data_IF_483141385200
#
_entry.id   IF_483141385200
#
_cell.length_a   1.000
_cell.length_b   1.000
_cell.length_c   1.000
_cell.angle_alpha   90.00
_cell.angle_beta   90.00
_cell.angle_gamma   90.00
#
_symmetry.space_group_name_H-M   'P 1'
#
loop_
_entity.id
_entity.type
_entity.pdbx_description
1 polymer ?
#
# COMPACT_ATOMS: atom_id res chain seq x y z
N UNK A 1 33.81 0.74 59.68
CA UNK A 1 33.58 0.98 60.70
C UNK A 1 32.62 1.73 60.64
N UNK A 2 31.73 1.90 61.29
CA UNK A 2 30.32 2.68 61.23
C UNK A 2 30.48 4.13 61.77
N UNK A 3 29.63 5.06 62.09
CA UNK A 3 29.01 6.14 62.70
C UNK A 3 29.27 7.67 61.96
N UNK A 4 28.37 8.01 62.21
CA UNK A 4 27.24 8.79 62.72
C UNK A 4 26.08 9.56 61.67
N UNK A 5 24.99 9.10 61.69
CA UNK A 5 23.66 10.13 62.27
C UNK A 5 24.00 11.62 62.59
N UNK A 6 23.46 12.53 62.32
CA UNK A 6 21.57 13.10 61.85
C UNK A 6 21.51 14.77 62.27
N UNK A 7 20.77 15.17 61.81
CA UNK A 7 19.91 16.10 61.78
C UNK A 7 19.75 17.50 60.86
N UNK A 8 18.63 17.66 60.18
CA UNK A 8 17.56 18.78 60.47
C UNK A 8 17.68 20.48 60.07
N UNK A 9 17.31 20.52 59.30
CA UNK A 9 17.19 21.80 58.53
C UNK A 9 16.45 23.08 59.77
N UNK A 10 16.13 24.78 59.27
CA UNK A 10 16.99 25.31 58.48
C UNK A 10 16.78 26.73 58.90
N UNK A 11 17.33 27.71 57.88
CA UNK A 11 17.63 29.12 58.33
C UNK A 11 17.86 29.83 57.01
N UNK A 12 16.80 30.41 56.47
CA UNK A 12 17.08 31.88 55.35
C UNK A 12 18.31 32.98 55.88
N UNK A 13 19.07 32.83 54.75
CA UNK A 13 19.65 33.92 54.69
C UNK A 13 19.78 34.94 53.45
N UNK A 14 19.03 36.03 52.89
CA UNK A 14 18.85 36.87 51.44
C UNK A 14 20.33 37.14 50.92
N UNK A 15 20.60 36.96 50.02
CA UNK A 15 22.03 37.83 49.47
C UNK A 15 21.58 38.62 48.09
N UNK A 16 21.38 39.85 48.19
CA UNK A 16 21.18 40.59 46.74
C UNK A 16 22.97 41.32 46.35
N UNK A 17 22.73 41.46 45.14
CA UNK A 17 23.67 42.53 44.13
C UNK A 17 24.67 41.05 43.40
N UNK A 18 25.20 41.69 42.50
CA UNK A 18 25.23 42.48 41.01
C UNK A 18 24.63 42.51 39.80
N UNK A 19 23.58 42.80 39.31
CA UNK A 19 23.79 43.06 37.56
C UNK A 19 24.29 44.42 37.25
N UNK A 20 25.54 44.31 36.60
CA UNK A 20 25.90 45.64 35.97
C UNK A 20 24.91 45.96 34.67
N UNK A 21 24.47 47.32 35.16
CA UNK A 21 23.19 47.69 33.37
C UNK A 21 23.92 48.48 32.65
N UNK A 22 24.88 48.51 31.71
CA UNK A 22 24.62 50.04 31.19
C UNK A 22 23.43 50.51 30.61
N UNK A 23 23.05 51.73 31.04
CA UNK A 23 22.45 52.83 30.49
C UNK A 23 22.76 54.13 30.15
N UNK A 24 22.06 54.66 28.72
CA UNK A 24 22.41 56.28 28.10
C UNK A 24 21.42 57.01 28.53
N UNK A 25 21.57 57.81 29.37
CA UNK A 25 20.88 58.65 29.78
C UNK A 25 19.63 59.52 29.12
N UNK A 26 18.81 60.05 29.13
CA UNK A 26 18.46 61.40 29.91
C UNK A 26 16.83 61.88 30.67
N UNK A 27 17.65 62.28 31.79
CA UNK A 27 16.67 62.97 32.61
C UNK A 27 14.90 63.17 32.63
N UNK A 28 13.98 63.92 33.90
CA UNK A 28 14.62 64.39 35.05
C UNK A 28 13.29 64.01 35.85
N UNK A 29 13.92 63.91 37.26
CA UNK A 29 13.21 64.22 38.55
C UNK A 29 11.55 64.26 38.92
N UNK A 30 11.60 63.43 39.95
CA UNK A 30 10.80 63.98 41.54
C UNK A 30 9.82 64.59 41.57
N UNK A 31 9.51 63.75 42.82
CA UNK A 31 8.64 63.83 44.44
C UNK A 31 7.20 63.44 44.09
N UNK A 32 7.16 62.81 44.84
CA UNK A 32 5.35 62.24 45.44
C UNK A 32 4.99 63.15 47.02
N UNK A 33 4.51 63.99 46.74
CA UNK A 33 3.43 64.26 47.98
C UNK A 33 2.65 64.23 48.36
N UNK A 34 2.23 63.38 49.99
CA UNK A 34 0.91 62.97 50.46
C UNK A 34 0.44 64.25 51.13
N UNK A 35 -0.64 64.72 50.42
CA UNK A 35 -2.00 65.70 50.78
C UNK A 35 -3.48 65.12 50.42
N UNK A 36 -4.25 64.99 51.38
CA UNK A 36 -5.36 64.70 51.31
C UNK A 36 -6.11 65.94 51.28
N UNK A 37 -7.73 65.65 50.87
CA UNK A 37 -8.62 65.77 50.27
C UNK A 37 -9.79 65.50 49.24
N UNK A 38 -10.67 64.87 49.52
CA UNK A 38 -12.19 64.40 48.88
C UNK A 38 -12.30 64.81 47.40
N UNK A 39 -12.71 64.02 46.30
CA UNK A 39 -13.85 64.02 46.00
C UNK A 39 -14.38 62.69 44.88
N UNK A 40 -15.28 62.24 44.73
CA UNK A 40 -15.87 61.41 44.02
C UNK A 40 -15.18 60.12 42.68
N UNK A 41 -15.35 59.35 42.49
CA UNK A 41 -16.03 58.48 41.86
C UNK A 41 -14.95 57.21 41.44
N UNK A 42 -15.77 55.90 42.15
CA UNK A 42 -15.87 54.46 41.49
C UNK A 42 -14.96 53.94 40.20
N UNK A 43 -14.06 53.13 40.91
CA UNK A 43 -13.59 51.92 40.40
C UNK A 43 -12.86 50.20 41.25
N UNK A 44 -14.16 49.88 41.31
CA UNK A 44 -13.64 48.38 41.88
C UNK A 44 -13.69 46.80 40.65
N UNK A 45 -12.64 46.30 40.37
CA UNK A 45 -13.16 44.89 39.62
C UNK A 45 -13.14 44.87 38.71
N UNK A 46 -12.02 44.69 37.96
CA UNK A 46 -11.36 43.66 36.75
C UNK A 46 -10.38 43.00 37.07
N UNK A 47 -11.26 41.91 37.02
CA UNK A 47 -10.03 40.53 37.05
C UNK A 47 -11.02 39.53 36.78
N UNK A 48 -11.89 38.93 35.57
CA UNK A 48 -12.88 38.21 35.39
C UNK A 48 -13.28 38.40 33.32
N UNK A 49 -12.74 39.15 32.77
CA UNK A 49 -13.18 39.53 31.46
C UNK A 49 -11.95 38.99 30.11
N UNK A 50 -10.39 39.46 30.80
CA UNK A 50 -9.36 38.98 29.54
C UNK A 50 -9.16 37.39 29.31
N UNK A 51 -9.55 36.59 29.58
CA UNK A 51 -9.75 35.10 29.86
C UNK A 51 -10.75 34.22 28.15
N UNK A 52 -11.99 35.05 28.47
CA UNK A 52 -12.81 34.58 27.56
C UNK A 52 -12.75 35.64 25.87
N UNK A 53 -12.35 36.52 26.06
CA UNK A 53 -12.46 37.31 24.98
C UNK A 53 -11.18 36.84 24.05
N UNK A 54 -10.21 36.12 24.43
CA UNK A 54 -8.82 35.80 23.45
C UNK A 54 -8.98 34.19 23.51
N UNK A 55 -9.84 33.81 23.75
CA UNK A 55 -10.04 32.21 23.26
C UNK A 55 -11.15 32.16 21.81
N UNK A 56 -12.38 33.25 22.69
CA UNK A 56 -13.54 33.24 21.67
C UNK A 56 -12.90 33.81 20.53
N UNK A 57 -11.88 34.96 19.66
CA UNK A 57 -11.92 35.27 18.95
C UNK A 57 -10.64 34.33 18.31
N UNK A 58 -9.66 33.52 19.08
CA UNK A 58 -8.84 32.60 18.34
C UNK A 58 -9.73 31.02 17.93
N UNK A 59 -10.75 30.97 18.58
CA UNK A 59 -11.54 29.46 17.86
C UNK A 59 -12.48 30.46 16.77
N UNK A 60 -12.68 31.66 16.35
CA UNK A 60 -13.05 32.34 15.44
C UNK A 60 -12.48 32.25 14.32
N UNK A 61 -10.96 33.01 14.27
CA UNK A 61 -10.40 32.77 13.61
C UNK A 61 -9.86 31.69 12.69
N UNK A 62 -9.71 30.64 13.24
CA UNK A 62 -9.37 29.34 13.54
C UNK A 62 -10.41 28.36 12.32
N UNK A 63 -11.73 28.64 12.78
CA UNK A 63 -12.98 27.82 12.46
C UNK A 63 -13.37 28.66 10.71
N UNK A 64 -13.07 29.61 10.84
CA UNK A 64 -13.45 30.47 9.21
C UNK A 64 -12.42 30.06 8.68
N UNK A 65 -10.81 29.90 9.06
CA UNK A 65 -9.55 29.56 8.27
C UNK A 65 -9.72 27.96 8.01
N UNK A 66 -10.50 26.88 8.99
CA UNK A 66 -10.46 25.69 9.03
C UNK A 66 -11.65 25.65 7.77
N UNK A 67 -12.81 26.10 7.72
CA UNK A 67 -14.20 26.16 6.65
C UNK A 67 -13.76 26.88 5.21
N UNK A 68 -13.14 27.96 5.53
CA UNK A 68 -12.48 27.98 3.76
C UNK A 68 -11.21 26.98 3.22
N UNK A 69 -10.60 26.49 4.05
CA UNK A 69 -9.75 25.44 4.05
C UNK A 69 -10.75 23.99 3.13
N UNK A 70 -11.61 23.96 4.29
CA UNK A 70 -12.21 22.60 4.07
C UNK A 70 -13.14 22.66 3.08
N UNK A 71 -13.30 24.21 2.54
CA UNK A 71 -14.19 24.29 1.30
C UNK A 71 -13.55 24.32 0.17
N UNK A 72 -11.98 25.08 0.08
CA UNK A 72 -11.31 24.82 -0.39
C UNK A 72 -10.80 23.32 -0.67
N UNK A 73 -10.21 22.65 -0.14
CA UNK A 73 -10.38 21.07 -0.18
C UNK A 73 -11.53 20.44 -0.94
N UNK A 74 -12.44 20.93 -0.24
CA UNK A 74 -14.13 20.26 -1.10
C UNK A 74 -14.11 20.56 -2.34
N UNK A 75 -13.72 22.10 -2.63
CA UNK A 75 -13.95 22.37 -4.42
C UNK A 75 -12.57 21.61 -4.87
N UNK A 76 -11.38 21.38 -4.59
CA UNK A 76 -10.45 21.09 -4.78
C UNK A 76 -10.90 19.63 -5.84
N UNK A 77 -11.50 19.01 -4.10
CA UNK A 77 -11.71 17.75 -4.15
C UNK A 77 -12.80 17.02 -5.41
N UNK A 78 -13.98 18.27 -5.74
CA UNK A 78 -14.98 18.30 -6.32
C UNK A 78 -14.56 18.63 -8.18
N UNK A 79 -13.68 19.40 -8.16
CA UNK A 79 -12.57 19.63 -9.28
C UNK A 79 -11.92 18.52 -9.73
N UNK A 80 -10.59 17.94 -8.84
CA UNK A 80 -10.58 16.20 -9.48
C UNK A 80 -11.31 15.11 -9.75
N UNK A 81 -12.71 15.40 -8.85
CA UNK A 81 -13.32 14.01 -9.04
C UNK A 81 -14.76 14.77 -10.63
N UNK A 82 -14.24 15.71 -11.03
CA UNK A 82 -14.91 16.79 -12.27
C UNK A 82 -14.21 16.02 -13.60
N UNK A 83 -12.70 16.20 -12.68
CA UNK A 83 -11.78 15.75 -14.33
C UNK A 83 -11.65 14.29 -14.51
N UNK A 84 -11.25 13.74 -13.51
CA UNK A 84 -11.25 12.28 -13.28
C UNK A 84 -12.31 11.61 -13.84
N UNK A 85 -13.95 12.33 -13.85
CA UNK A 85 -14.80 11.69 -14.65
C UNK A 85 -14.91 12.28 -16.34
N UNK A 86 -13.98 13.35 -16.85
CA UNK A 86 -13.44 13.53 -18.21
C UNK A 86 -12.41 12.72 -18.30
N UNK A 87 -11.38 12.29 -17.84
CA UNK A 87 -10.36 11.76 -17.95
C UNK A 87 -10.60 9.86 -18.25
N UNK A 88 -11.43 9.57 -17.13
CA UNK A 88 -11.95 7.79 -17.15
C UNK A 88 -12.00 7.51 -18.96
N UNK A 89 -11.50 6.17 -19.11
CA UNK A 89 -11.89 5.46 -20.43
C UNK A 89 -13.52 5.32 -20.67
N UNK A 90 -13.66 5.51 -21.69
CA UNK A 90 -14.88 5.89 -22.34
C UNK A 90 -15.41 4.44 -22.19
N UNK A 91 -15.15 3.55 -22.94
CA UNK A 91 -15.56 1.95 -22.69
C UNK A 91 -15.89 1.65 -21.23
N UNK A 92 -14.97 1.96 -19.88
CA UNK A 92 -15.06 1.69 -19.02
C UNK A 92 -16.36 2.80 -18.19
N UNK A 93 -16.20 3.59 -18.54
CA UNK A 93 -17.81 4.89 -18.54
C UNK A 93 -19.17 4.26 -18.88
N UNK A 94 -19.01 3.25 -19.98
CA UNK A 94 -20.36 2.91 -20.74
C UNK A 94 -20.49 1.31 -19.73
N UNK A 95 -19.38 0.78 -19.51
CA UNK A 95 -19.39 -0.73 -18.90
C UNK A 95 -20.00 0.04 -17.36
N UNK A 96 -19.66 1.07 -16.31
CA UNK A 96 -20.07 1.17 -15.47
C UNK A 96 -21.31 1.90 -15.40
N UNK A 97 -21.92 2.38 -16.30
CA UNK A 97 -23.52 2.42 -16.76
C UNK A 97 -24.69 2.18 -16.18
N UNK A 98 -24.31 0.65 -16.87
CA UNK A 98 -25.24 -0.31 -16.90
C UNK A 98 -24.98 -1.84 -15.96
N UNK A 99 -24.34 -1.80 -14.81
CA UNK A 99 -24.12 -2.60 -13.81
C UNK A 99 -24.76 -4.03 -14.13
N UNK A 100 -24.48 -5.01 -14.14
CA UNK A 100 -25.43 -6.28 -14.21
C UNK A 100 -24.57 -6.90 -12.98
N UNK A 101 -25.34 -7.51 -12.02
CA UNK A 101 -25.25 -8.50 -10.78
C UNK A 101 -25.23 -9.51 -10.86
N UNK A 102 -24.66 -11.00 -10.62
CA UNK A 102 -24.78 -12.57 -10.79
C UNK A 102 -24.50 -12.90 -9.31
N UNK A 103 -24.93 -13.59 -8.95
CA UNK A 103 -25.18 -14.51 -7.39
C UNK A 103 -24.14 -16.29 -7.34
N UNK A 104 -23.06 -16.32 -6.95
CA UNK A 104 -22.74 -17.34 -6.37
C UNK A 104 -22.80 -18.09 -5.12
N UNK A 105 -23.35 -19.27 -5.20
CA UNK A 105 -23.70 -20.08 -3.70
C UNK A 105 -24.02 -21.51 -3.83
N UNK A 106 -23.20 -22.14 -3.33
CA UNK A 106 -22.69 -23.72 -2.92
C UNK A 106 -24.27 -23.68 -2.80
N UNK A 107 -24.48 -23.53 -1.40
CA UNK A 107 -25.24 -24.20 -0.87
C UNK A 107 -27.16 -23.21 -0.85
N UNK A 108 -27.31 -22.64 -1.87
CA UNK A 108 -28.45 -21.97 -1.69
C UNK A 108 -29.89 -21.69 -3.53
N UNK A 109 -30.22 -21.25 -3.56
CA UNK A 109 -31.23 -20.61 -4.63
C UNK A 109 -30.37 -19.47 -5.47
N UNK A 110 -29.19 -19.56 -5.39
CA UNK A 110 -28.59 -18.31 -5.91
C UNK A 110 -28.38 -18.98 -7.30
N UNK A 111 -28.14 -17.60 -8.48
CA UNK A 111 -27.84 -17.71 -9.75
C UNK A 111 -27.55 -19.04 -10.36
N UNK A 112 -26.08 -19.03 -9.48
CA UNK A 112 -25.04 -20.49 -9.98
C UNK A 112 -24.21 -20.96 -8.82
N UNK A 113 -24.19 -22.24 -8.71
CA UNK A 113 -23.15 -22.70 -7.63
C UNK A 113 -21.98 -22.71 -7.78
N UNK A 114 -21.38 -22.47 -9.07
CA UNK A 114 -19.85 -22.49 -9.46
C UNK A 114 -19.25 -21.22 -10.38
N UNK A 115 -18.73 -20.53 -9.91
CA UNK A 115 -18.32 -19.36 -10.35
C UNK A 115 -17.96 -19.86 -11.84
N UNK A 116 -17.21 -20.43 -12.43
CA UNK A 116 -17.59 -21.16 -13.93
C UNK A 116 -19.27 -20.93 -14.83
N UNK A 117 -19.67 -21.77 -13.58
CA UNK A 117 -20.77 -21.62 -14.54
C UNK A 117 -21.51 -19.94 -14.52
N UNK A 118 -21.42 -18.73 -13.76
CA UNK A 118 -21.41 -17.65 -13.57
C UNK A 118 -20.88 -16.88 -15.09
N UNK A 119 -19.42 -17.46 -15.10
CA UNK A 119 -18.89 -16.98 -16.40
C UNK A 119 -19.33 -17.18 -17.52
N UNK A 120 -19.66 -18.64 -17.23
CA UNK A 120 -20.27 -19.27 -19.05
C UNK A 120 -21.71 -18.42 -19.14
N UNK A 121 -22.40 -17.98 -18.63
CA UNK A 121 -23.83 -17.46 -18.55
C UNK A 121 -23.83 -15.42 -19.38
N UNK A 122 -22.79 -14.97 -19.25
CA UNK A 122 -22.03 -13.45 -19.46
C UNK A 122 -21.85 -13.35 -20.77
N UNK A 123 -22.93 -12.77 -21.85
CA UNK A 123 -22.57 -12.86 -23.68
C UNK A 123 -21.13 -12.21 -23.93
N UNK A 124 -20.68 -12.78 -24.56
CA UNK A 124 -19.62 -12.19 -25.44
C UNK A 124 -19.67 -11.69 -26.71
N UNK A 125 -18.94 -10.53 -26.86
CA UNK A 125 -18.26 -10.23 -26.40
C UNK A 125 -18.90 -9.29 -25.14
N UNK A 126 -18.77 -9.53 -23.78
CA UNK A 126 -18.81 -8.26 -22.83
C UNK A 126 -18.76 -6.54 -23.02
N UNK A 127 -19.74 -5.85 -22.77
CA UNK A 127 -19.55 -4.47 -22.44
C UNK A 127 -20.13 -3.87 -21.58
N UNK A 128 -20.16 -4.87 -20.78
CA UNK A 128 -20.42 -4.28 -19.08
C UNK A 128 -20.11 -4.37 -17.84
N UNK A 129 -19.88 -3.42 -16.99
CA UNK A 129 -19.44 -4.14 -15.61
C UNK A 129 -20.67 -5.49 -14.82
N UNK A 130 -20.06 -5.95 -14.69
CA UNK A 130 -20.51 -7.43 -14.01
C UNK A 130 -19.85 -8.19 -12.99
N UNK A 131 -20.76 -7.81 -12.16
CA UNK A 131 -20.64 -7.83 -10.84
C UNK A 131 -20.91 -9.57 -10.11
N UNK A 132 -20.11 -10.55 -10.09
CA UNK A 132 -20.37 -11.69 -9.71
C UNK A 132 -19.93 -11.29 -8.09
N UNK A 133 -21.15 -11.74 -7.46
CA UNK A 133 -21.37 -11.73 -5.91
C UNK A 133 -21.01 -13.16 -5.58
N UNK A 134 -19.92 -13.65 -4.67
CA UNK A 134 -19.59 -14.96 -4.40
C UNK A 134 -19.12 -14.96 -2.76
N UNK A 135 -20.28 -15.46 -2.52
CA UNK A 135 -20.65 -16.13 -1.28
C UNK A 135 -19.53 -16.75 -0.48
N UNK A 136 -19.61 -16.70 0.88
CA UNK A 136 -18.60 -17.76 1.43
C UNK A 136 -18.59 -19.06 1.08
N UNK A 137 -17.16 -19.29 1.42
CA UNK A 137 -16.97 -20.80 1.46
C UNK A 137 -15.01 -21.05 0.31
N UNK A 138 -15.13 -22.20 0.29
CA UNK A 138 -14.24 -22.77 -0.39
C UNK A 138 -14.45 -23.72 -2.01
N UNK A 139 -14.12 -22.82 -2.76
CA UNK A 139 -14.39 -23.10 -4.14
C UNK A 139 -12.89 -23.43 -5.05
N UNK A 140 -13.49 -24.88 -5.13
CA UNK A 140 -12.40 -25.67 -5.85
C UNK A 140 -12.61 -25.70 -7.08
N UNK A 141 -11.96 -24.72 -8.14
CA UNK A 141 -12.26 -24.79 -9.48
C UNK A 141 -11.09 -24.00 -9.89
N UNK A 142 -10.61 -23.97 -11.27
CA UNK A 142 -9.24 -23.89 -12.03
C UNK A 142 -10.20 -22.77 -12.86
N UNK A 143 -9.82 -21.73 -12.64
CA UNK A 143 -10.82 -20.42 -13.36
C UNK A 143 -10.06 -19.89 -14.60
N UNK A 144 -10.03 -19.40 -15.66
CA UNK A 144 -9.94 -18.65 -17.11
C UNK A 144 -10.96 -17.74 -17.50
N UNK A 145 -10.66 -16.37 -16.81
CA UNK A 145 -11.52 -15.30 -17.39
C UNK A 145 -10.70 -14.74 -18.84
N UNK A 146 -11.48 -15.11 -19.80
CA UNK A 146 -10.82 -15.19 -21.27
C UNK A 146 -10.70 -13.54 -21.69
N UNK A 147 -10.22 -13.10 -22.51
CA UNK A 147 -9.95 -11.80 -22.94
C UNK A 147 -11.34 -11.15 -23.78
N UNK A 148 -12.43 -12.01 -23.57
CA UNK A 148 -13.36 -11.47 -24.77
C UNK A 148 -14.81 -11.30 -23.22
N UNK A 149 -13.97 -11.46 -21.98
CA UNK A 149 -14.81 -10.64 -20.91
C UNK A 149 -13.85 -9.84 -20.20
N UNK A 150 -14.49 -8.46 -20.51
CA UNK A 150 -13.30 -7.31 -19.97
C UNK A 150 -14.46 -7.15 -18.38
N UNK A 151 -14.40 -6.22 -17.49
CA UNK A 151 -15.68 -5.48 -16.98
C UNK A 151 -16.13 -6.49 -15.69
N UNK A 152 -15.12 -7.96 -15.53
CA UNK A 152 -15.73 -8.44 -14.66
C UNK A 152 -15.18 -7.94 -13.07
N UNK A 153 -16.32 -8.26 -12.16
CA UNK A 153 -15.82 -8.10 -10.55
C UNK A 153 -15.99 -9.46 -10.53
N UNK A 154 -15.17 -9.36 -8.97
CA UNK A 154 -15.92 -10.83 -7.63
C UNK A 154 -15.62 -9.77 -6.82
N UNK A 155 -16.30 -10.25 -6.12
CA UNK A 155 -16.61 -9.77 -4.58
C UNK A 155 -16.93 -10.55 -4.06
N UNK A 156 -16.19 -10.78 -2.79
CA UNK A 156 -16.06 -11.74 -1.84
C UNK A 156 -17.04 -11.43 -0.79
N UNK A 157 -17.24 -12.47 0.13
CA UNK A 157 -18.14 -12.23 1.58
C UNK A 157 -17.03 -11.35 2.67
N UNK A 158 -17.55 -9.95 3.11
CA UNK A 158 -16.45 -9.20 3.71
C UNK A 158 -16.06 -9.80 5.01
N UNK A 159 -17.29 -10.32 5.79
CA UNK A 159 -17.18 -10.75 7.29
C UNK A 159 -16.21 -12.65 7.15
N UNK A 160 -16.21 -13.53 6.13
CA UNK A 160 -16.07 -15.11 5.92
C UNK A 160 -15.56 -15.14 4.64
N UNK A 161 -14.31 -15.76 4.75
CA UNK A 161 -13.04 -15.98 3.46
C UNK A 161 -14.34 -16.53 2.47
N UNK A 162 -14.23 -15.94 1.20
CA UNK A 162 -14.35 -16.53 -0.39
C UNK A 162 -13.18 -17.01 -1.01
N UNK A 163 -12.58 -18.34 -0.93
CA UNK A 163 -11.54 -18.84 -0.81
C UNK A 163 -11.49 -19.46 -2.83
N UNK A 164 -10.89 -19.46 -3.39
CA UNK A 164 -10.83 -20.18 -4.77
C UNK A 164 -9.21 -20.50 -5.28
N UNK A 165 -9.83 -22.13 -5.14
CA UNK A 165 -8.72 -22.72 -4.57
C UNK A 165 -7.98 -23.49 -5.91
N UNK A 166 -6.77 -24.14 -6.49
CA UNK A 166 -6.56 -25.44 -7.20
C UNK A 166 -5.16 -26.19 -6.84
N UNK A 167 -4.72 -26.59 -7.54
CA UNK A 167 -3.44 -27.58 -7.34
C UNK A 167 -2.48 -27.69 -8.57
N UNK A 168 -2.51 -27.05 -9.24
CA UNK A 168 -1.37 -26.95 -10.80
C UNK A 168 -0.24 -26.90 -9.92
N UNK A 169 1.00 -27.30 -10.86
CA UNK A 169 2.55 -26.69 -10.60
C UNK A 169 3.11 -27.18 -11.89
N UNK A 170 4.15 -25.88 -12.10
CA UNK A 170 5.41 -26.77 -13.54
C UNK A 170 5.09 -27.51 -13.72
N UNK A 171 5.20 -29.25 -13.10
CA UNK A 171 5.12 -30.49 -13.50
C UNK A 171 4.01 -30.95 -13.90
N UNK A 172 2.69 -30.25 -13.50
CA UNK A 172 1.48 -30.85 -14.14
C UNK A 172 1.48 -30.99 -15.18
N UNK A 173 0.97 -32.59 -15.46
CA UNK A 173 0.61 -32.84 -16.81
C UNK A 173 -0.50 -32.21 -17.19
N UNK A 174 -0.82 -31.53 -18.68
CA UNK A 174 -1.51 -30.93 -19.04
C UNK A 174 -2.35 -32.38 -19.94
N UNK A 175 -3.92 -31.24 -20.56
CA UNK A 175 -4.72 -32.59 -21.50
C UNK A 175 -3.61 -32.91 -22.77
N UNK A 176 -2.89 -32.26 -23.54
CA UNK A 176 -1.98 -32.48 -24.25
C UNK A 176 -0.80 -33.10 -24.06
N UNK A 177 -0.63 -33.87 -22.59
CA UNK A 177 0.81 -34.84 -22.44
C UNK A 177 1.84 -34.30 -21.96
N UNK A 178 1.65 -32.61 -22.14
CA UNK A 178 2.82 -31.86 -21.68
C UNK A 178 3.00 -31.28 -20.70
N UNK A 179 4.02 -30.89 -19.55
CA UNK A 179 3.98 -30.07 -18.48
C UNK A 179 2.90 -28.98 -18.53
N UNK A 180 2.12 -28.54 -17.60
CA UNK A 180 1.71 -26.76 -17.49
C UNK A 180 2.42 -25.60 -17.73
N UNK A 181 3.39 -25.72 -16.82
CA UNK A 181 4.50 -24.86 -16.83
C UNK A 181 3.93 -24.33 -15.71
N UNK A 182 5.21 -22.74 -15.86
CA UNK A 182 4.35 -21.46 -14.55
C UNK A 182 3.09 -21.23 -15.02
N UNK A 183 3.31 -21.15 -16.47
CA UNK A 183 1.83 -20.29 -16.96
C UNK A 183 1.08 -20.36 -16.93
N UNK A 184 0.75 -22.02 -17.38
CA UNK A 184 -0.41 -22.65 -16.99
C UNK A 184 -0.88 -22.92 -15.71
N UNK A 185 -0.01 -23.17 -14.52
CA UNK A 185 -0.21 -23.48 -13.39
C UNK A 185 -1.16 -23.00 -12.33
N UNK A 186 -1.73 -21.35 -12.84
CA UNK A 186 -2.30 -20.47 -12.39
C UNK A 186 -3.72 -21.07 -12.09
N UNK A 187 -4.04 -21.21 -10.40
CA UNK A 187 -5.48 -21.67 -10.50
C UNK A 187 -6.93 -20.69 -10.56
N UNK A 188 -6.11 -19.30 -10.66
CA UNK A 188 -7.03 -18.29 -11.62
C UNK A 188 -6.17 -17.37 -12.43
N UNK A 189 -6.72 -17.25 -13.73
CA UNK A 189 -5.81 -16.96 -14.76
C UNK A 189 -6.78 -15.51 -15.23
N UNK A 190 -6.68 -14.37 -15.03
CA UNK A 190 -7.22 -12.91 -15.82
C UNK A 190 -6.93 -12.78 -16.81
N UNK A 191 -7.25 -12.81 -17.82
CA UNK A 191 -6.85 -12.09 -18.92
C UNK A 191 -7.50 -11.11 -19.69
N UNK A 192 -8.66 -10.56 -19.57
CA UNK A 192 -9.61 -9.94 -19.87
C UNK A 192 -9.35 -8.40 -19.19
N UNK A 193 -9.21 -7.22 -19.69
CA UNK A 193 -9.52 -5.93 -19.21
C UNK A 193 -10.28 -5.65 -18.36
N UNK A 194 -9.83 -4.25 -17.15
CA UNK A 194 -10.64 -4.41 -16.56
C UNK A 194 -11.11 -5.04 -15.24
N UNK A 195 -10.59 -6.00 -14.75
CA UNK A 195 -11.10 -6.67 -14.11
C UNK A 195 -10.51 -6.13 -12.53
N UNK A 196 -12.02 -6.36 -11.53
CA UNK A 196 -11.58 -6.27 -10.00
C UNK A 196 -12.21 -7.63 -9.47
N UNK A 197 -11.45 -7.48 -8.14
CA UNK A 197 -11.81 -8.23 -7.30
C UNK A 197 -11.30 -7.62 -5.64
N UNK A 198 -12.55 -7.95 -4.97
CA UNK A 198 -12.77 -7.45 -3.82
C UNK A 198 -13.53 -8.64 -2.66
N UNK A 199 -12.38 -8.66 -1.61
CA UNK A 199 -12.14 -9.52 -0.60
C UNK A 199 -12.43 -10.98 -1.14
N UNK A 200 -11.63 -11.68 -2.24
CA UNK A 200 -11.26 -12.85 -2.59
C UNK A 200 -10.09 -12.95 -1.75
N UNK A 201 -9.77 -14.43 -1.50
CA UNK A 201 -8.96 -15.25 -1.40
C UNK A 201 -8.82 -15.98 -2.88
N UNK A 202 -7.48 -15.82 -3.30
CA UNK A 202 -6.71 -16.66 -4.41
C UNK A 202 -5.63 -17.91 -3.71
N UNK A 203 -5.66 -18.89 -4.12
CA UNK A 203 -4.71 -20.00 -3.53
C UNK A 203 -4.41 -21.25 -4.52
N UNK A 204 -3.15 -21.62 -4.31
CA UNK A 204 -2.28 -22.91 -4.81
C UNK A 204 -1.92 -23.29 -4.08
N UNK A 205 -2.30 -24.71 -4.20
CA UNK A 205 -1.90 -25.48 -2.67
C UNK A 205 -1.13 -26.93 -3.27
N UNK A 206 -0.39 -26.76 -4.60
CA UNK A 206 0.09 -27.59 -5.07
C UNK A 206 1.49 -28.11 -3.97
N UNK A 207 2.02 -26.87 -3.48
CA UNK A 207 3.39 -26.99 -2.87
C UNK A 207 3.53 -27.52 -1.82
N UNK A 208 1.91 -27.64 -0.70
CA UNK A 208 1.93 -28.62 0.42
C UNK A 208 1.71 -30.05 -0.03
N UNK A 209 1.71 -29.91 -1.11
CA UNK A 209 0.91 -31.60 -1.57
C UNK A 209 2.33 -32.16 -1.94
N UNK A 210 3.06 -31.86 -2.65
CA UNK A 210 4.93 -32.62 -2.75
C UNK A 210 6.11 -32.09 -2.40
N UNK A 211 6.68 -33.45 -2.63
CA UNK A 211 8.32 -33.46 -1.75
C UNK A 211 8.97 -32.27 -2.17
N UNK A 212 8.84 -32.23 -3.38
CA UNK A 212 9.83 -31.28 -3.89
C UNK A 212 8.55 -29.63 -4.05
N UNK A 213 9.11 -28.25 -3.56
CA UNK A 213 8.24 -27.23 -3.86
C UNK A 213 8.97 -26.89 -5.48
N UNK A 214 7.78 -26.37 -6.19
CA UNK A 214 8.22 -26.06 -7.63
C UNK A 214 7.27 -25.11 -7.66
N UNK A 215 6.82 -23.87 -8.98
CA UNK A 215 6.38 -23.05 -9.29
C UNK A 215 5.26 -23.65 -9.47
N UNK A 216 3.90 -22.62 -8.64
CA UNK A 216 2.39 -22.30 -8.45
C UNK A 216 2.25 -21.75 -8.29
N UNK A 217 1.41 -21.25 -9.34
CA UNK A 217 0.45 -19.98 -9.45
C UNK A 217 -0.99 -20.14 -8.67
N UNK A 218 -0.87 -18.90 -7.61
CA UNK A 218 -2.30 -18.64 -6.87
C UNK A 218 -3.26 -17.65 -8.22
N UNK A 219 -2.56 -16.70 -8.53
CA UNK A 219 -3.69 -15.61 -9.49
C UNK A 219 -2.41 -15.31 -10.88
N UNK A 220 -2.79 -15.75 -12.26
CA UNK A 220 -1.82 -15.07 -12.62
C UNK A 220 -2.60 -13.35 -13.48
N UNK A 221 -2.24 -12.39 -13.87
CA UNK A 221 -2.88 -11.44 -14.42
C UNK A 221 -2.10 -11.01 -15.79
N UNK A 222 -2.73 -11.00 -16.41
CA UNK A 222 -2.39 -11.00 -18.34
C UNK A 222 -3.20 -9.63 -18.72
N UNK A 223 -4.65 -9.56 -18.02
CA UNK A 223 -5.42 -7.99 -18.60
C UNK A 223 -5.25 -7.02 -18.03
N UNK A 224 -5.26 -5.72 -18.80
CA UNK A 224 -4.74 -4.75 -18.15
C UNK A 224 -5.96 -3.94 -17.70
N UNK A 225 -5.09 -3.19 -16.74
CA UNK A 225 -5.84 -1.78 -15.67
C UNK A 225 -6.92 -2.61 -14.63
N UNK A 226 -5.83 -4.55 -13.82
CA UNK A 226 -7.29 -4.84 -12.83
C UNK A 226 -6.31 -4.19 -11.82
N UNK A 227 -7.71 -4.38 -11.20
CA UNK A 227 -7.44 -3.96 -9.69
C UNK A 227 -8.22 -5.06 -8.91
N UNK A 228 -7.43 -4.87 -6.99
CA UNK A 228 -7.53 -5.39 -6.38
C UNK A 228 -7.19 -4.61 -5.12
N UNK A 229 -8.83 -5.32 -3.72
CA UNK A 229 -8.88 -4.71 -2.89
C UNK A 229 -9.26 -5.84 -1.35
N UNK A 230 -8.54 -5.62 -0.57
CA UNK A 230 -8.41 -6.59 0.58
C UNK A 230 -8.27 -8.17 -0.01
N UNK A 231 -7.91 -8.19 -1.34
CA UNK A 231 -7.46 -9.63 -1.67
C UNK A 231 -6.52 -10.47 -1.14
N UNK A 232 -6.64 -11.69 -0.57
CA UNK A 232 -5.46 -12.53 -0.31
C UNK A 232 -5.11 -13.41 -1.20
N UNK A 233 -3.57 -13.56 -1.18
CA UNK A 233 -2.94 -14.51 -2.30
C UNK A 233 -1.71 -15.25 -1.49
N UNK A 234 -2.40 -16.73 -1.67
CA UNK A 234 -1.92 -17.85 -0.90
C UNK A 234 -0.98 -18.59 -2.25
N UNK A 235 0.02 -19.21 -1.67
CA UNK A 235 1.43 -19.97 -2.72
C UNK A 235 2.51 -19.91 -2.00
N UNK A 236 3.44 -21.05 -2.57
CA UNK A 236 4.74 -20.76 -1.96
C UNK A 236 5.71 -20.30 -2.77
N UNK A 237 6.49 -21.20 -4.37
CA UNK A 237 6.90 -20.60 -5.22
C UNK A 237 5.70 -19.98 -6.19
N UNK A 238 6.37 -18.69 -6.79
CA UNK A 238 5.67 -18.08 -7.80
C UNK A 238 4.21 -17.69 -7.43
N UNK A 239 3.56 -17.25 -6.59
CA UNK A 239 2.36 -17.13 -5.55
C UNK A 239 1.38 -16.28 -6.66
N UNK A 240 2.05 -15.46 -6.85
CA UNK A 240 1.41 -13.93 -7.72
C UNK A 240 1.73 -13.50 -8.70
N UNK A 241 1.78 -14.13 -10.44
CA UNK A 241 1.80 -14.35 -11.65
C UNK A 241 1.58 -12.71 -12.44
N UNK A 242 2.26 -11.46 -11.44
CA UNK A 242 2.01 -9.92 -11.88
C UNK A 242 2.27 -9.64 -13.59
N UNK A 243 1.83 -10.79 -14.53
CA UNK A 243 1.95 -10.94 -15.89
C UNK A 243 2.12 -9.32 -16.88
N UNK A 244 1.61 -8.72 -16.96
CA UNK A 244 1.80 -7.73 -18.21
C UNK A 244 0.53 -6.75 -17.34
N UNK A 245 0.19 -5.36 -17.93
CA UNK A 245 -0.53 -4.71 -17.34
C UNK A 245 -0.46 -3.42 -16.54
N UNK A 246 -1.61 -2.64 -16.81
CA UNK A 246 -1.38 -1.88 -15.18
C UNK A 246 -2.31 -2.08 -14.30
N UNK A 247 -1.60 -2.29 -13.12
CA UNK A 247 -1.79 -3.19 -11.83
C UNK A 247 -1.85 -2.17 -10.32
N UNK A 248 -3.50 -2.69 -9.82
CA UNK A 248 -3.50 -2.03 -9.12
C UNK A 248 -4.00 -3.07 -7.68
N UNK A 249 -3.10 -2.84 -6.38
CA UNK A 249 -3.17 -3.59 -5.22
C UNK A 249 -3.35 -3.39 -3.99
N UNK A 250 -4.62 -2.90 -3.08
CA UNK A 250 -4.64 -2.02 -2.28
C UNK A 250 -5.22 -2.80 -1.01
N UNK A 251 -4.82 -2.87 0.48
CA UNK A 251 -4.77 -3.30 1.30
C UNK A 251 -4.97 -5.18 0.84
N UNK A 252 -3.69 -5.36 0.04
CA UNK A 252 -4.15 -7.09 0.30
C UNK A 252 -3.17 -7.72 1.14
N UNK A 253 -2.87 -8.90 1.28
CA UNK A 253 -2.22 -9.96 1.80
C UNK A 253 -1.49 -10.88 0.84
N UNK A 254 -0.26 -11.10 0.52
CA UNK A 254 0.34 -12.08 -0.42
C UNK A 254 1.51 -12.68 0.69
N UNK A 255 1.26 -13.90 0.43
CA UNK A 255 2.70 -14.86 1.07
C UNK A 255 2.81 -15.74 -0.26
N UNK A 256 4.65 -16.03 0.45
CA UNK A 256 5.62 -17.04 -0.15
C UNK A 256 6.39 -17.35 0.20
N UNK A 257 7.11 -17.65 -0.83
CA UNK A 257 8.54 -18.14 -0.67
C UNK A 257 9.77 -17.71 -1.86
N UNK A 258 9.91 -17.95 -2.64
CA UNK A 258 10.79 -17.82 -3.84
C UNK A 258 9.88 -17.40 -5.26
N UNK A 259 10.56 -15.68 -5.34
CA UNK A 259 9.73 -15.18 -6.36
C UNK A 259 8.23 -14.87 -6.14
N UNK A 260 7.68 -14.88 -5.15
CA UNK A 260 6.35 -14.91 -4.99
C UNK A 260 5.37 -13.81 -5.41
N UNK A 261 5.99 -12.45 -5.87
CA UNK A 261 5.70 -11.62 -6.90
C UNK A 261 6.33 -11.33 -8.11
N UNK A 262 5.71 -11.89 -9.20
CA UNK A 262 7.00 -11.66 -10.29
C UNK A 262 6.06 -11.30 -11.57
N UNK A 263 7.03 -11.13 -12.60
CA UNK A 263 6.32 -10.46 -13.89
C UNK A 263 6.86 -9.54 -14.26
N UNK A 264 6.45 -8.75 -15.69
CA UNK A 264 6.68 -7.31 -16.15
C UNK A 264 5.17 -6.25 -16.09
N UNK A 265 4.66 -6.94 -14.95
CA UNK A 265 3.47 -5.57 -14.47
C UNK A 265 3.96 -4.53 -14.31
N UNK A 266 3.34 -3.49 -14.75
CA UNK A 266 3.17 -1.72 -13.72
C UNK A 266 2.31 -2.00 -12.86
N UNK A 267 2.82 -1.78 -11.57
CA UNK A 267 2.14 -2.07 -10.47
C UNK A 267 1.97 -1.62 -9.43
N UNK A 268 1.19 -0.70 -8.60
CA UNK A 268 1.03 -0.44 -7.55
C UNK A 268 0.51 -1.09 -6.17
N UNK A 269 1.34 -1.62 -5.03
CA UNK A 269 0.45 -2.09 -4.35
C UNK A 269 0.87 -1.34 -3.36
N UNK A 270 -0.20 -0.83 -2.39
CA UNK A 270 -0.73 0.28 -1.56
C UNK A 270 -1.12 -0.44 -0.42
N UNK A 271 -0.82 -0.37 0.87
CA UNK A 271 -1.14 -0.73 2.26
C UNK A 271 -0.95 -2.87 2.31
N UNK A 272 0.11 -2.93 1.32
CA UNK A 272 -0.22 -4.22 1.28
C UNK A 272 0.54 -5.01 2.49
N UNK A 273 0.49 -6.29 2.33
CA UNK A 273 1.02 -7.12 3.42
C UNK A 273 1.84 -8.34 2.93
N UNK A 274 3.45 -7.80 2.96
CA UNK A 274 4.12 -9.37 2.20
C UNK A 274 4.87 -10.05 2.96
N UNK A 275 4.22 -11.93 3.15
CA UNK A 275 4.62 -12.29 4.18
C UNK A 275 5.52 -13.73 3.75
N UNK A 276 6.41 -13.53 3.88
CA UNK A 276 7.56 -14.93 3.66
C UNK A 276 7.20 -16.46 4.84
N UNK A 277 6.90 -17.20 4.05
CA UNK A 277 6.65 -18.00 4.46
C UNK A 277 7.69 -19.18 4.82
N UNK A 278 8.80 -19.00 4.33
CA UNK A 278 10.01 -20.24 4.35
C UNK A 278 11.10 -19.91 5.09
N UNK A 279 11.69 -21.11 5.85
CA UNK A 279 12.62 -20.95 6.93
C UNK A 279 14.24 -20.99 5.63
N UNK A 280 14.15 -21.44 4.52
CA UNK A 280 15.37 -20.92 3.35
C UNK A 280 15.37 -19.76 3.22
N UNK A 281 16.18 -19.52 2.71
CA UNK A 281 16.43 -17.78 1.58
C UNK A 281 15.35 -17.88 0.65
N UNK A 282 14.70 -16.69 0.50
CA UNK A 282 13.37 -16.62 0.01
C UNK A 282 13.85 -14.72 -0.89
N UNK A 283 12.87 -14.69 -1.67
CA UNK A 283 12.66 -13.51 -2.84
C UNK A 283 11.41 -13.15 -2.71
N UNK A 284 10.99 -11.58 -2.51
CA UNK A 284 9.73 -11.24 -2.58
C UNK A 284 8.82 -10.98 -4.00
N UNK A 285 10.24 -10.54 -4.76
CA UNK A 285 10.41 -9.88 -5.91
C UNK A 285 11.27 -10.96 -7.04
N UNK A 286 10.58 -10.59 -8.27
CA UNK A 286 11.24 -11.04 -9.65
C UNK A 286 10.67 -10.65 -10.49
N UNK A 287 11.29 -9.08 -10.84
CA UNK A 287 10.88 -8.19 -12.05
C UNK A 287 11.05 -8.84 -13.31
N UNK A 288 10.11 -8.80 -14.03
CA UNK A 288 11.10 -9.13 -15.57
C UNK A 288 10.87 -8.00 -16.72
N UNK A 289 11.03 -6.59 -16.31
CA UNK A 289 11.34 -5.71 -17.40
C UNK A 289 12.60 -5.77 -18.18
N UNK A 290 12.49 -6.15 -19.35
CA UNK A 290 13.34 -6.75 -20.24
C UNK A 290 14.15 -5.48 -20.87
N UNK A 291 13.49 -4.37 -21.34
CA UNK A 291 13.69 -3.35 -22.38
C UNK A 291 14.09 -2.30 -21.59
N UNK A 292 14.65 -0.96 -21.56
CA UNK A 292 14.49 0.46 -21.45
C UNK A 292 13.06 0.74 -21.34
N UNK A 293 12.56 0.96 -23.07
CA UNK A 293 11.92 1.52 -23.30
C UNK A 293 9.98 0.98 -22.91
N UNK A 294 10.66 -0.17 -22.07
CA UNK A 294 8.99 -0.84 -21.43
C UNK A 294 9.09 -0.09 -19.91
N UNK A 295 7.45 0.26 -20.15
CA UNK A 295 7.36 1.23 -18.90
C UNK A 295 7.10 0.39 -17.82
N UNK A 296 7.13 -0.43 -17.12
CA UNK A 296 6.78 -1.33 -16.56
C UNK A 296 7.41 -1.71 -14.87
N UNK A 297 7.26 -1.98 -14.11
CA UNK A 297 7.83 -2.06 -13.03
C UNK A 297 7.06 -2.24 -11.32
N UNK A 298 7.09 -2.61 -10.28
CA UNK A 298 6.36 -2.83 -8.95
C UNK A 298 7.07 -1.93 -8.05
N UNK A 299 5.78 -1.08 -7.50
CA UNK A 299 6.06 0.06 -6.64
C UNK A 299 5.58 -0.54 -5.37
N UNK A 300 5.96 -0.55 -4.17
CA UNK A 300 5.06 -0.89 -2.77
C UNK A 300 5.09 0.26 -2.11
N UNK A 301 4.13 1.05 -1.66
CA UNK A 301 4.31 2.01 -0.47
C UNK A 301 3.16 1.42 0.56
N UNK A 302 3.32 1.95 1.45
CA UNK A 302 2.95 2.14 2.67
C UNK A 302 2.52 0.66 3.07
N UNK A 303 3.71 -0.51 2.65
CA UNK A 303 3.23 -1.98 2.93
C UNK A 303 4.09 -2.31 4.21
N UNK A 304 4.63 -3.82 4.17
CA UNK A 304 4.59 -4.50 5.59
C UNK A 304 5.14 -5.83 5.03
N UNK A 305 6.55 -5.76 5.41
CA UNK A 305 7.36 -6.84 4.66
C UNK A 305 7.65 -8.10 6.64
N UNK A 306 6.75 -9.19 6.39
CA UNK A 306 6.92 -9.47 7.47
C UNK A 306 7.20 -11.16 7.60
N UNK A 307 7.28 -12.78 8.47
CA UNK A 307 7.11 -13.55 8.17
C UNK A 307 8.45 -14.25 8.97
N UNK A 308 8.92 -15.46 8.49
CA UNK A 308 10.00 -15.93 9.07
C UNK A 308 10.90 -16.56 7.80
N UNK A 309 12.04 -16.91 8.12
CA UNK A 309 13.37 -17.13 7.14
C UNK A 309 14.54 -15.96 7.48
N UNK A 310 15.12 -15.81 6.06
CA UNK A 310 15.66 -14.76 5.82
C UNK A 310 15.25 -14.65 4.37
N UNK A 311 15.05 -13.27 3.43
CA UNK A 311 14.48 -12.55 2.05
C UNK A 311 15.32 -11.60 1.55
N UNK A 312 15.71 -12.00 0.61
CA UNK A 312 15.75 -10.57 -0.56
C UNK A 312 14.62 -9.81 -0.66
N UNK A 313 14.34 -8.93 -0.63
CA UNK A 313 13.23 -7.85 -1.67
C UNK A 313 13.06 -8.05 -2.97
N UNK A 314 13.97 -8.45 -3.66
CA UNK A 314 13.95 -9.20 -4.70
C UNK A 314 15.24 -9.24 -5.80
N UNK A 315 15.08 -9.77 -6.62
CA UNK A 315 16.35 -10.62 -7.79
C UNK A 315 15.59 -9.99 -8.78
N UNK A 316 16.49 -9.79 -9.93
CA UNK A 316 16.46 -9.03 -11.27
C UNK A 316 15.69 -10.53 -12.36
N UNK A 317 14.80 -11.24 -13.04
CA UNK A 317 14.19 -11.84 -13.81
C UNK A 317 14.76 -10.92 -15.26
N UNK A 318 14.41 -10.32 -15.55
CA UNK A 318 14.68 -8.92 -16.76
C UNK A 318 15.98 -8.19 -16.59
N UNK A 319 16.65 -7.91 -17.49
CA UNK A 319 17.82 -7.32 -17.68
C UNK A 319 17.67 -5.60 -16.95
N UNK A 320 16.39 -4.81 -17.13
CA UNK A 320 15.93 -3.82 -16.80
C UNK A 320 15.10 -3.61 -16.08
N UNK A 321 15.13 -4.39 -14.62
CA UNK A 321 14.41 -4.79 -13.86
C UNK A 321 14.39 -3.64 -12.69
N UNK A 322 13.11 -3.28 -12.25
CA UNK A 322 12.44 -2.05 -11.57
C UNK A 322 11.56 -2.26 -10.47
N UNK A 323 12.45 -2.00 -9.19
CA UNK A 323 11.34 -3.09 -7.89
C UNK A 323 11.33 -1.52 -6.65
N UNK A 324 10.55 -0.48 -6.46
CA UNK A 324 10.75 0.20 -5.39
C UNK A 324 9.97 0.19 -3.85
N UNK A 325 10.38 0.28 -2.71
CA UNK A 325 9.65 -0.06 -1.75
C UNK A 325 9.72 1.66 -1.22
N UNK A 326 8.67 1.99 -0.74
CA UNK A 326 8.64 3.62 -0.41
C UNK A 326 7.43 3.17 1.24
N UNK A 327 7.99 4.07 2.08
CA UNK A 327 7.20 3.68 3.47
C UNK A 327 6.42 2.53 4.04
N UNK A 328 7.76 1.64 3.96
CA UNK A 328 7.23 0.38 3.98
C UNK A 328 8.17 -0.14 5.77
N UNK A 329 7.58 -0.82 6.08
CA UNK A 329 7.44 -1.25 7.45
C UNK A 329 8.37 -2.88 7.05
N UNK A 330 9.64 -3.40 7.40
CA UNK A 330 10.71 -4.14 7.33
C UNK A 330 10.88 -4.80 8.80
N UNK A 331 10.31 -5.93 8.94
CA UNK A 331 11.07 -7.01 10.12
C UNK A 331 12.45 -7.53 9.67
N UNK A 332 12.75 -7.70 10.46
CA UNK A 332 14.67 -8.79 10.60
C UNK A 332 14.35 -9.64 9.54
N UNK A 333 13.42 -10.42 9.01
CA UNK A 333 13.74 -11.30 8.14
C UNK A 333 14.59 -10.73 7.07
N UNK A 334 14.26 -9.53 6.44
CA UNK A 334 15.27 -8.70 5.29
C UNK A 334 16.83 -8.69 5.86
N UNK A 335 17.08 -9.30 4.76
CA UNK A 335 18.90 -9.53 5.03
C UNK A 335 19.44 -8.05 4.35
N UNK A 336 20.40 -7.51 5.09
CA UNK A 336 21.11 -6.59 5.53
C UNK A 336 21.64 -6.06 3.97
N UNK A 337 21.91 -7.16 3.07
CA UNK A 337 22.05 -6.94 1.44
C UNK A 337 20.94 -6.38 0.65
N UNK A 338 19.84 -6.52 1.00
CA UNK A 338 18.29 -6.15 0.80
C UNK A 338 17.92 -6.72 -0.36
N UNK A 339 18.74 -7.02 -1.46
CA UNK A 339 18.59 -7.36 -2.76
C UNK A 339 20.17 -8.15 -3.71
N UNK A 340 19.49 -9.07 -4.32
CA UNK A 340 19.94 -10.07 -4.76
C UNK A 340 20.04 -9.77 -6.82
N UNK A 341 21.46 -9.54 -7.12
CA UNK A 341 21.67 -9.06 -8.73
C UNK A 341 21.65 -10.28 -9.55
N UNK A 342 21.63 -11.59 -8.78
CA UNK A 342 21.92 -13.06 -9.47
C UNK A 342 20.25 -13.58 -10.15
N UNK A 343 19.92 -13.57 -11.09
CA UNK A 343 19.10 -14.10 -11.34
C UNK A 343 19.64 -15.20 -12.49
N UNK A 344 20.98 -16.68 -12.34
CA UNK A 344 20.59 -18.03 -12.92
C UNK A 344 22.40 -17.72 -13.91
N UNK A 345 23.09 -16.34 -13.16
CA UNK A 345 23.98 -15.13 -14.34
C UNK A 345 25.02 -14.86 -13.07
N UNK A 346 26.30 -14.91 -13.22
CA UNK A 346 27.22 -13.75 -13.13
C UNK A 346 27.49 -12.63 -13.11
N UNK A 347 27.10 -12.38 -14.49
CA UNK A 347 27.49 -11.29 -15.21
C UNK A 347 26.54 -10.59 -16.11
N UNK A 348 25.46 -9.79 -15.03
CA UNK A 348 24.46 -8.72 -15.54
C UNK A 348 25.32 -7.56 -15.08
N UNK A 349 24.57 -6.73 -16.46
CA UNK A 349 24.74 -5.37 -16.46
C UNK A 349 24.14 -4.36 -14.99
N UNK A 350 24.58 -4.50 -13.60
CA UNK A 350 23.54 -4.12 -12.76
C UNK A 350 23.42 -2.65 -12.79
N UNK A 351 23.91 -1.63 -14.23
CA UNK A 351 23.63 -0.35 -14.08
C UNK A 351 22.22 0.04 -15.04
N UNK A 352 22.35 -1.28 -15.27
CA UNK A 352 20.59 -1.28 -15.70
C UNK A 352 19.29 -1.56 -14.81
N UNK A 353 19.73 -1.79 -14.19
CA UNK A 353 18.48 -1.67 -12.91
C UNK A 353 17.86 -1.24 -12.11
N UNK A 354 16.84 -1.01 -11.75
CA UNK A 354 16.29 0.56 -11.05
C UNK A 354 15.64 -0.19 -10.06
N UNK A 355 16.48 -0.66 -8.63
CA UNK A 355 15.82 -1.10 -7.51
C UNK A 355 16.19 0.25 -6.14
N UNK A 356 15.10 0.70 -5.57
CA UNK A 356 15.19 1.85 -4.45
C UNK A 356 14.31 1.68 -3.14
N UNK A 357 14.77 2.53 -2.07
CA UNK A 357 13.96 2.51 -1.03
C UNK A 357 14.37 3.96 -0.82
N UNK A 358 13.26 4.01 -0.83
CA UNK A 358 12.35 5.71 0.21
C UNK A 358 11.59 5.36 1.55
N UNK A 359 12.56 6.45 2.49
CA UNK A 359 11.83 6.12 3.61
C UNK A 359 11.38 5.09 4.51
N UNK A 360 11.65 4.05 4.33
CA UNK A 360 11.31 2.64 4.75
C UNK A 360 11.90 2.43 6.13
N UNK A 361 11.34 1.83 7.21
CA UNK A 361 11.02 1.58 8.43
C UNK A 361 11.47 0.13 8.86
N UNK A 362 12.22 0.19 10.05
CA UNK A 362 12.05 -0.84 10.87
C UNK A 362 13.12 -1.93 11.06
N UNK A 363 13.42 -2.82 11.50
CA UNK A 363 14.71 -3.58 12.28
C UNK A 363 15.55 -4.37 10.17
N UNK A 364 14.73 -4.31 9.35
CA UNK A 364 15.48 -4.87 8.09
C UNK A 364 15.90 -3.54 7.22
N UNK A 365 15.29 -2.44 7.27
CA UNK A 365 15.45 -1.37 6.91
C UNK A 365 16.59 -0.54 6.84
N UNK A 366 17.77 -0.64 7.53
CA UNK A 366 19.04 -0.36 7.41
C UNK A 366 19.58 -0.76 6.12
N UNK A 367 19.34 0.72 5.62
CA UNK A 367 20.58 0.81 4.66
C UNK A 367 21.89 0.84 4.57
N UNK A 368 22.79 0.94 5.09
CA UNK A 368 24.17 0.47 5.21
C UNK A 368 24.77 -0.60 4.99
N UNK A 369 24.12 -1.57 4.99
CA UNK A 369 24.35 -3.08 4.82
C UNK A 369 23.98 -3.33 3.34
N UNK A 370 23.36 -2.54 2.47
CA UNK A 370 22.55 -2.57 0.95
C UNK A 370 23.72 -2.95 0.06
N UNK A 371 23.47 -3.63 -0.83
CA UNK A 371 24.23 -3.95 -2.10
C UNK A 371 24.33 -2.69 -2.35
N UNK A 372 25.85 -1.96 -2.80
CA UNK A 372 26.05 -0.90 -3.38
C UNK A 372 25.08 0.14 -4.68
N UNK A 373 24.61 -1.02 -5.57
CA UNK A 373 23.86 -0.39 -6.35
C UNK A 373 22.46 -0.09 -6.47
N UNK A 374 22.14 -0.40 -5.08
CA UNK A 374 20.71 -0.36 -4.35
C UNK A 374 20.65 1.43 -4.53
N UNK A 375 19.42 2.34 -5.16
CA UNK A 375 19.50 3.97 -5.23
C UNK A 375 18.49 4.09 -3.57
N UNK A 376 18.98 4.92 -3.04
CA UNK A 376 18.71 5.25 -1.95
C UNK A 376 17.60 6.65 -2.41
N UNK A 377 16.39 6.49 -2.70
CA UNK A 377 15.41 7.66 -3.59
C UNK A 377 16.04 8.81 -2.53
N UNK A 378 15.63 9.92 -3.34
CA UNK A 378 14.88 11.32 -2.31
C UNK A 378 13.94 11.52 -2.71
N UNK A 379 13.39 12.53 -2.20
CA UNK A 379 11.76 13.34 -2.14
C UNK A 379 11.54 13.63 -3.78
N UNK A 380 12.68 13.66 -4.75
CA UNK A 380 12.30 13.88 -6.08
C UNK A 380 12.25 12.59 -6.87
N UNK A 381 12.91 11.91 -6.73
CA UNK A 381 13.08 10.38 -7.39
C UNK A 381 12.01 9.93 -7.32
N UNK A 382 11.72 9.52 -6.00
CA UNK A 382 10.13 9.06 -5.39
C UNK A 382 8.84 9.27 -6.25
N UNK A 383 8.61 10.50 -6.53
CA UNK A 383 7.63 11.31 -6.89
C UNK A 383 7.05 10.00 -8.01
N UNK A 384 7.82 9.66 -9.45
CA UNK A 384 7.03 8.88 -10.51
C UNK A 384 6.54 7.22 -9.92
N UNK A 385 6.53 6.93 -8.87
CA UNK A 385 6.20 5.60 -8.16
C UNK A 385 5.65 5.59 -6.69
N UNK A 386 5.23 6.94 -6.43
CA UNK A 386 4.60 6.85 -4.62
C UNK A 386 3.04 6.79 -5.01
N UNK A 387 2.28 6.99 -6.27
CA UNK A 387 0.98 7.59 -6.21
C UNK A 387 0.47 6.50 -7.40
N UNK A 388 -1.11 6.76 -7.16
CA UNK A 388 -1.64 5.76 -8.54
C UNK A 388 -1.39 6.55 -9.89
N UNK A 389 -0.74 7.98 -9.91
CA UNK A 389 -0.40 7.93 -11.36
C UNK A 389 0.71 7.41 -11.86
N UNK A 390 1.44 6.46 -10.99
CA UNK A 390 2.84 5.92 -11.39
C UNK A 390 1.92 4.42 -12.54
N UNK A 391 0.61 4.03 -12.46
CA UNK A 391 -0.11 3.38 -13.17
C UNK A 391 -1.50 3.83 -13.75
N UNK A 392 -1.03 5.23 -14.27
CA UNK A 392 -1.82 5.90 -14.91
C UNK A 392 -3.36 5.85 -14.08
N UNK A 393 -3.66 5.69 -12.62
CA UNK A 393 -5.02 5.54 -12.11
C UNK A 393 -5.92 6.52 -12.60
N UNK A 394 -5.88 7.95 -12.73
CA UNK A 394 -6.72 8.68 -13.00
C UNK A 394 -7.47 8.32 -14.10
N UNK A 395 -6.99 7.18 -15.24
CA UNK A 395 -7.70 6.87 -16.04
C UNK A 395 -8.83 5.78 -16.66
N UNK A 396 -7.97 5.36 -15.44
CA UNK A 396 -9.17 3.78 -15.54
C UNK A 396 -9.45 3.30 -13.67
N UNK A 397 -9.01 3.91 -12.51
CA UNK A 397 -9.46 3.29 -11.56
C UNK A 397 -10.93 4.36 -11.21
N UNK A 398 -11.69 3.45 -10.86
CA UNK A 398 -13.10 4.22 -10.10
C UNK A 398 -13.16 4.06 -8.76
N UNK A 399 -13.32 5.45 -8.50
CA UNK A 399 -13.89 5.87 -7.30
C UNK A 399 -14.85 4.60 -6.73
N UNK A 400 -14.14 3.84 -5.56
CA UNK A 400 -15.67 2.91 -4.60
C UNK A 400 -15.42 2.97 -3.33
#
# INVERSE_FOLDING_TARGET
>A
FCLLRSFATPIYIILYGFIHVYFKFKKKNYKMILMRTNFDVKFFIFLGFFLFISVSKSTHILKDDFEEWLSFNLENHKEETNLLQQNVDSKLREAESQKVIIRVNKNSQANFKTIKEALNSIPVPNTKRVIILIAAGVYREKIVIPETLPFITFSGDAMNRTVITWNDSYSTIGSDGHPLETFNSASVAVNADYFVAINIVFENTASYSKSKVEQAVALRISGNKSAFYHCEFYGVQDTLYDHKGLHYFKNCHIQGSVDFIFGFGRSLYEGCTLTSISKKLNYITAQKRSTLSLDSGFSFKNSYVKGIGEVYLGRPWGEYSRVIFSYTFMEKIVLPQGWDDKFGSDKRNITMLYYGEYKCSGPGSNFSGRVPWVRKLTDQEIRPFDGTHFIQGDTWLTTH
#
